data_IF_319575994398
#
_entry.id   IF_319575994398
#
_cell.length_a   1.000
_cell.length_b   1.000
_cell.length_c   1.000
_cell.angle_alpha   90.00
_cell.angle_beta   90.00
_cell.angle_gamma   90.00
#
_symmetry.space_group_name_H-M   'P 1'
#
loop_
_entity.id
_entity.type
_entity.pdbx_description
1 polymer ?
#
# COMPACT_ATOMS: atom_id res chain seq x y z
N UNK A 1 -24.50 37.03 1.88
CA UNK A 1 -23.31 36.20 2.97
C UNK A 1 -22.03 36.84 3.46
N UNK A 2 -22.19 36.72 4.87
CA UNK A 2 -21.50 37.61 5.46
C UNK A 2 -20.38 36.94 5.55
N UNK A 3 -18.77 37.90 5.31
CA UNK A 3 -17.38 37.75 5.43
C UNK A 3 -17.21 36.74 5.93
N UNK A 4 -17.84 36.31 7.29
CA UNK A 4 -17.09 35.44 8.20
C UNK A 4 -17.70 33.85 7.67
N UNK A 5 -19.32 34.06 7.00
CA UNK A 5 -20.00 32.69 6.30
C UNK A 5 -19.32 31.96 5.31
N UNK A 6 -18.49 32.99 4.45
CA UNK A 6 -17.65 32.56 3.69
C UNK A 6 -16.41 31.72 3.67
N UNK A 7 -16.12 32.76 4.76
CA UNK A 7 -14.70 31.68 5.71
C UNK A 7 -15.02 30.53 6.36
N UNK A 8 -15.77 30.19 6.71
CA UNK A 8 -16.42 28.82 7.16
C UNK A 8 -16.46 28.06 6.27
N UNK A 9 -17.28 28.59 5.04
CA UNK A 9 -17.24 27.35 4.23
C UNK A 9 -16.35 26.95 3.11
N UNK A 10 -14.89 28.16 3.23
CA UNK A 10 -13.83 27.77 2.68
C UNK A 10 -13.12 26.83 3.47
N UNK A 11 -13.05 26.79 5.52
CA UNK A 11 -12.49 25.97 6.06
C UNK A 11 -13.57 24.52 6.16
N UNK A 12 -14.49 24.29 6.00
CA UNK A 12 -15.19 23.06 5.60
C UNK A 12 -14.70 22.32 4.50
N UNK A 13 -14.93 22.83 3.29
CA UNK A 13 -14.34 22.75 1.90
C UNK A 13 -13.09 22.51 1.88
N UNK A 14 -12.19 22.95 2.51
CA UNK A 14 -10.47 22.90 2.89
C UNK A 14 -10.32 21.17 3.74
N UNK A 15 -11.38 21.22 4.44
CA UNK A 15 -11.14 19.80 5.89
C UNK A 15 -11.94 18.73 4.67
N UNK A 16 -12.52 18.73 3.98
CA UNK A 16 -13.62 17.85 2.91
C UNK A 16 -12.24 17.61 1.76
N UNK A 17 -11.86 18.06 1.46
CA UNK A 17 -10.35 18.46 0.35
C UNK A 17 -9.22 17.78 1.15
N UNK A 18 -9.25 17.53 2.68
CA UNK A 18 -7.54 16.24 3.09
C UNK A 18 -8.73 15.34 3.53
N UNK A 19 -9.88 15.03 2.53
CA UNK A 19 -9.88 13.35 2.21
C UNK A 19 -8.62 12.19 2.48
N UNK A 20 -8.84 11.76 2.98
CA UNK A 20 -7.53 10.66 3.05
C UNK A 20 -6.36 10.61 2.26
N UNK A 21 -5.49 11.58 1.68
CA UNK A 21 -4.08 11.74 1.18
C UNK A 21 -3.35 10.19 1.57
N UNK A 22 -3.72 8.82 1.17
CA UNK A 22 -2.43 7.64 1.37
C UNK A 22 -1.30 8.30 1.55
N UNK A 23 -0.55 9.72 1.37
CA UNK A 23 0.80 10.53 1.61
C UNK A 23 1.12 9.50 3.14
N UNK A 24 0.08 8.92 3.75
CA UNK A 24 0.59 8.00 5.23
C UNK A 24 0.39 6.51 4.98
N UNK A 25 0.03 6.03 3.75
CA UNK A 25 0.13 4.56 4.19
C UNK A 25 1.04 3.99 4.39
N UNK A 26 0.90 3.33 5.75
CA UNK A 26 1.88 2.38 6.49
C UNK A 26 2.94 2.07 5.88
N UNK A 27 4.36 2.92 5.88
CA UNK A 27 5.57 1.85 4.95
C UNK A 27 5.91 0.44 5.09
N UNK A 28 5.70 0.12 6.85
CA UNK A 28 5.44 -1.04 6.55
C UNK A 28 4.78 -1.88 5.73
N UNK A 29 3.31 -1.49 5.67
CA UNK A 29 2.47 -2.18 4.73
C UNK A 29 3.10 -2.63 3.12
N UNK A 30 3.59 -0.93 2.97
CA UNK A 30 3.64 -0.53 1.56
C UNK A 30 5.27 -1.52 1.19
N UNK A 31 6.21 -1.57 1.90
CA UNK A 31 7.08 -2.37 1.76
C UNK A 31 7.22 -3.95 1.88
N UNK A 32 6.14 -4.26 2.38
CA UNK A 32 5.60 -5.67 2.36
C UNK A 32 4.98 -6.00 1.43
N UNK A 33 3.70 -5.04 0.87
CA UNK A 33 3.62 -4.98 -0.38
C UNK A 33 4.25 -5.42 -1.65
N UNK A 34 5.51 -4.48 -1.64
CA UNK A 34 6.17 -4.17 -2.38
C UNK A 34 7.45 -5.18 -2.87
N UNK A 35 7.89 -6.16 -1.31
CA UNK A 35 8.12 -7.05 -1.64
C UNK A 35 7.72 -8.11 -2.17
N UNK A 36 6.26 -8.15 -1.61
CA UNK A 36 5.96 -9.61 -2.01
C UNK A 36 5.75 -9.69 -3.60
N UNK A 37 5.34 -8.35 -4.16
CA UNK A 37 5.07 -8.22 -5.45
C UNK A 37 7.05 -8.53 -6.37
N UNK A 38 7.96 -7.64 -5.90
CA UNK A 38 8.89 -7.68 -6.71
C UNK A 38 10.59 -7.66 -5.84
N UNK A 39 10.27 -7.51 -4.53
CA UNK A 39 11.37 -8.47 -4.08
C UNK A 39 11.61 -9.79 -4.25
N UNK A 40 12.94 -9.97 -3.48
CA UNK A 40 13.42 -11.80 -3.46
C UNK A 40 12.61 -12.19 -3.07
N UNK A 41 12.51 -13.84 -2.82
CA UNK A 41 11.39 -14.43 -2.25
C UNK A 41 11.44 -14.65 -0.36
N UNK A 42 13.35 -14.84 -0.37
CA UNK A 42 13.95 -14.26 1.00
C UNK A 42 13.50 -13.28 1.95
N UNK A 43 13.73 -12.40 0.43
CA UNK A 43 13.40 -10.87 1.73
C UNK A 43 12.03 -10.48 2.13
N UNK A 44 11.20 -10.88 1.45
CA UNK A 44 9.80 -10.93 1.69
C UNK A 44 9.52 -12.09 2.80
N UNK A 45 10.39 -13.12 3.19
CA UNK A 45 9.80 -13.84 4.26
C UNK A 45 10.38 -13.12 5.27
N UNK A 46 11.46 -12.84 5.36
CA UNK A 46 12.61 -11.73 6.06
C UNK A 46 11.42 -10.91 6.92
N UNK A 47 10.99 -10.20 6.21
CA UNK A 47 10.49 -8.73 6.38
C UNK A 47 8.28 -9.40 6.84
N UNK A 48 8.11 -10.60 6.42
CA UNK A 48 6.81 -11.45 7.41
C UNK A 48 7.42 -11.82 8.80
N UNK A 49 8.85 -12.35 9.26
CA UNK A 49 9.27 -12.42 10.00
C UNK A 49 9.23 -11.77 11.22
N UNK A 50 9.23 -10.31 10.55
CA UNK A 50 9.56 -8.98 11.79
C UNK A 50 8.14 -8.91 12.34
N UNK A 51 6.59 -9.39 11.77
CA UNK A 51 5.51 -8.73 12.05
C UNK A 51 5.07 -10.20 13.05
N UNK A 52 5.19 -11.42 12.26
CA UNK A 52 4.94 -12.84 12.43
C UNK A 52 5.27 -13.86 12.78
N UNK A 53 5.87 -14.62 13.68
CA UNK A 53 6.63 -15.64 13.74
C UNK A 53 5.99 -16.56 13.72
N UNK A 54 4.46 -16.73 13.69
CA UNK A 54 3.71 -18.21 13.89
C UNK A 54 3.82 -18.94 12.75
N UNK A 55 4.22 -20.11 12.80
CA UNK A 55 4.73 -20.90 11.45
C UNK A 55 3.96 -21.36 10.56
N UNK A 56 2.77 -20.93 10.35
CA UNK A 56 1.65 -21.42 9.64
C UNK A 56 1.15 -20.32 8.94
N UNK A 57 1.77 -18.97 9.30
CA UNK A 57 1.54 -17.47 8.90
C UNK A 57 3.03 -17.31 7.57
N UNK A 58 3.80 -18.25 8.43
CA UNK A 58 5.13 -18.37 7.04
C UNK A 58 4.94 -19.03 6.51
N UNK A 59 4.35 -20.23 6.42
CA UNK A 59 4.13 -21.12 5.32
C UNK A 59 3.33 -20.79 4.33
N UNK A 60 2.18 -19.87 4.81
CA UNK A 60 1.14 -18.94 3.66
C UNK A 60 2.05 -18.27 3.37
N UNK A 61 3.10 -17.56 3.44
CA UNK A 61 3.43 -16.65 3.04
C UNK A 61 4.84 -16.93 2.04
N UNK A 62 5.51 -18.01 2.17
CA UNK A 62 6.16 -18.50 1.31
C UNK A 62 5.30 -19.58 0.25
N UNK A 63 4.15 -20.19 0.33
CA UNK A 63 3.22 -20.78 -0.76
C UNK A 63 2.97 -19.35 -1.40
N UNK A 64 2.10 -18.34 -1.43
CA UNK A 64 1.75 -17.41 -1.72
C UNK A 64 2.92 -16.90 -2.51
N UNK A 65 4.24 -16.37 -2.32
CA UNK A 65 5.29 -15.95 -2.43
C UNK A 65 5.79 -16.94 -3.89
N UNK A 66 5.80 -18.00 -3.55
CA UNK A 66 6.15 -18.73 -4.69
C UNK A 66 5.16 -18.76 -6.11
N UNK A 67 3.70 -19.05 -5.58
CA UNK A 67 3.31 -18.29 -6.65
C UNK A 67 3.07 -17.13 -7.19
N UNK A 68 3.31 -16.12 -7.20
CA UNK A 68 3.24 -14.70 -7.23
C UNK A 68 4.86 -14.90 -8.27
N UNK A 69 5.66 -15.35 -7.84
CA UNK A 69 7.09 -15.43 -8.53
C UNK A 69 7.25 -16.17 -9.64
N UNK A 70 6.49 -17.51 -9.57
CA UNK A 70 6.32 -18.26 -10.70
C UNK A 70 5.12 -17.91 -12.01
N UNK A 71 4.22 -17.24 -11.52
CA UNK A 71 3.11 -16.56 -12.21
C UNK A 71 3.33 -15.34 -12.77
N UNK A 72 3.41 -14.17 -12.29
CA UNK A 72 3.71 -13.06 -12.54
C UNK A 72 5.71 -12.91 -13.33
N UNK A 73 4.50 -12.34 -14.67
CA UNK A 73 6.27 -12.31 -15.71
C UNK A 73 6.57 -10.74 -15.01
N UNK A 74 8.36 -10.04 -15.78
CA UNK A 74 8.38 -8.64 -15.13
C UNK A 74 7.38 -7.64 -15.35
N UNK A 75 6.51 -7.87 -16.54
CA UNK A 75 5.95 -6.78 -17.15
C UNK A 75 4.58 -7.22 -16.31
N UNK A 76 3.99 -7.84 -15.62
CA UNK A 76 2.91 -8.19 -14.83
C UNK A 76 3.12 -7.36 -13.15
N UNK A 77 4.44 -7.81 -12.80
CA UNK A 77 5.12 -7.06 -11.85
C UNK A 77 5.12 -5.63 -11.48
N UNK A 78 5.67 -4.88 -12.57
CA UNK A 78 5.50 -3.71 -13.32
C UNK A 78 4.77 -2.85 -13.07
N UNK A 79 3.12 -3.62 -14.01
CA UNK A 79 2.30 -3.34 -13.78
C UNK A 79 1.10 -2.93 -12.41
N UNK A 80 1.27 -4.19 -11.96
CA UNK A 80 0.99 -4.17 -10.53
C UNK A 80 1.49 -2.78 -9.73
N UNK A 81 2.88 -2.95 -9.64
CA UNK A 81 3.18 -1.41 -8.66
C UNK A 81 3.17 -0.45 -9.11
N UNK A 82 2.82 -0.20 -10.93
CA UNK A 82 2.40 1.00 -10.98
C UNK A 82 0.42 1.10 -10.76
N UNK A 83 -0.07 0.44 -10.39
CA UNK A 83 -1.16 0.25 -10.11
C UNK A 83 -1.53 -0.06 -8.96
N UNK A 84 -0.62 -0.24 -7.97
CA UNK A 84 -0.56 0.13 -6.45
C UNK A 84 -0.10 1.61 -5.84
N UNK A 85 0.72 2.33 -6.85
CA UNK A 85 0.85 3.55 -6.62
C UNK A 85 0.23 4.47 -7.18
N UNK A 86 -1.06 4.41 -7.78
CA UNK A 86 -2.47 5.22 -8.12
C UNK A 86 -2.93 4.87 -7.00
N UNK A 87 -2.85 4.12 -6.35
CA UNK A 87 -3.98 3.71 -4.89
C UNK A 87 -3.41 4.46 -4.07
N UNK A 88 -2.25 4.38 -3.95
CA UNK A 88 -1.43 5.38 -3.19
C UNK A 88 -1.42 6.84 -2.76
N UNK A 89 -1.51 7.25 -4.11
CA UNK A 89 -1.86 8.74 -4.53
C UNK A 89 -3.36 9.35 -4.78
N UNK A 90 -4.06 7.82 -4.43
CA UNK A 90 -5.55 8.46 -4.84
C UNK A 90 -6.37 9.26 -3.65
N UNK A 91 -6.97 10.17 -3.64
CA UNK A 91 -7.52 10.70 -2.47
C UNK A 91 -8.76 9.55 -1.58
N UNK A 92 -8.93 8.75 -2.29
CA UNK A 92 -9.89 7.92 -1.64
C UNK A 92 -9.08 6.66 -0.37
N UNK A 93 -7.44 6.90 -0.28
CA UNK A 93 -6.72 5.59 0.33
C UNK A 93 -6.74 6.25 1.73
#
# INVERSE_FOLDING_TARGET
>A
MTRAGALLLLCAALLLITGGRCDDICPALRDTVDLFIAGTHDEYIEQVEKYNQNPAVLETADTLKSCVDERLTAEDKQDALSALNKIYSSSLC
#
